data_IF_906236145990
#
_entry.id   IF_906236145990
#
_cell.length_a   1.000
_cell.length_b   1.000
_cell.length_c   1.000
_cell.angle_alpha   90.00
_cell.angle_beta   90.00
_cell.angle_gamma   90.00
#
_symmetry.space_group_name_H-M   'P 1'
#
loop_
_entity.id
_entity.type
_entity.pdbx_description
1 polymer ?
#
# COMPACT_ATOMS: atom_id res chain seq x y z
N UNK A 1 -69.07 9.80 -30.65
CA UNK A 1 -70.19 10.71 -30.86
C UNK A 1 -69.96 12.04 -29.70
N UNK A 2 -69.28 12.92 -29.73
CA UNK A 2 -68.87 14.13 -29.26
C UNK A 2 -67.91 14.60 -27.91
N UNK A 3 -67.51 15.54 -28.83
CA UNK A 3 -66.13 16.42 -28.88
C UNK A 3 -66.83 16.78 -27.03
N UNK A 4 -65.36 17.54 -26.75
CA UNK A 4 -64.92 18.44 -25.96
C UNK A 4 -64.50 19.12 -24.47
N UNK A 5 -63.13 19.27 -24.35
CA UNK A 5 -62.61 20.25 -23.98
C UNK A 5 -62.87 20.43 -22.67
N UNK A 6 -62.08 20.79 -21.45
CA UNK A 6 -60.90 22.10 -21.13
C UNK A 6 -60.33 22.10 -19.83
N UNK A 7 -59.26 21.99 -19.55
CA UNK A 7 -58.39 23.23 -18.86
C UNK A 7 -58.01 22.30 -17.07
N UNK A 8 -57.05 22.50 -16.45
CA UNK A 8 -55.74 23.00 -16.21
C UNK A 8 -55.02 22.89 -15.00
N UNK A 9 -53.60 22.47 -14.91
CA UNK A 9 -52.80 22.72 -13.90
C UNK A 9 -52.01 21.48 -13.69
N UNK A 10 -50.77 21.19 -14.04
CA UNK A 10 -49.74 22.21 -13.50
C UNK A 10 -49.01 22.19 -13.09
N UNK A 11 -47.82 21.00 -13.17
CA UNK A 11 -46.56 21.29 -11.85
C UNK A 11 -45.69 19.85 -12.64
N UNK A 12 -44.08 20.67 -12.91
CA UNK A 12 -43.11 20.46 -13.41
C UNK A 12 -42.72 19.08 -12.86
N UNK A 13 -42.00 18.05 -13.87
CA UNK A 13 -41.41 16.71 -13.30
C UNK A 13 -40.06 17.58 -13.39
N UNK A 14 -39.09 17.44 -12.15
CA UNK A 14 -38.12 18.33 -11.58
C UNK A 14 -36.96 17.13 -12.17
N UNK A 15 -36.48 16.94 -13.15
CA UNK A 15 -35.02 16.35 -14.03
C UNK A 15 -33.90 16.29 -12.46
N UNK A 16 -33.69 15.90 -11.68
CA UNK A 16 -32.42 15.30 -10.82
C UNK A 16 -31.24 14.96 -12.11
N UNK A 17 -30.54 16.57 -12.22
CA UNK A 17 -29.18 16.46 -12.64
C UNK A 17 -28.17 15.85 -11.31
N UNK A 18 -27.81 15.18 -11.15
CA UNK A 18 -26.42 14.89 -10.30
C UNK A 18 -25.55 15.67 -10.73
N UNK A 19 -25.37 16.77 -10.17
CA UNK A 19 -23.50 17.45 -10.34
C UNK A 19 -22.66 16.89 -9.26
N UNK A 20 -21.72 16.02 -9.68
CA UNK A 20 -20.61 15.98 -8.98
C UNK A 20 -19.87 17.57 -8.49
N UNK A 21 -19.93 17.81 -7.67
CA UNK A 21 -19.31 18.83 -7.39
C UNK A 21 -18.55 18.79 -6.01
N UNK A 22 -16.60 18.41 -6.32
CA UNK A 22 -15.98 18.47 -5.97
C UNK A 22 -15.52 19.95 -5.51
N UNK A 23 -14.52 20.27 -4.29
CA UNK A 23 -13.85 21.65 -3.79
C UNK A 23 -14.60 22.10 -2.55
N UNK A 24 -14.49 22.44 -1.92
CA UNK A 24 -14.61 23.32 -0.58
C UNK A 24 -15.37 24.24 -0.34
N UNK A 25 -15.93 23.85 1.10
CA UNK A 25 -16.81 24.87 1.98
C UNK A 25 -17.46 24.36 3.05
N UNK A 26 -16.41 25.24 4.25
CA UNK A 26 -17.11 25.07 5.49
C UNK A 26 -18.18 25.00 5.40
N UNK A 27 -18.89 23.92 6.33
CA UNK A 27 -20.00 23.83 7.07
C UNK A 27 -20.17 22.49 7.87
N UNK A 28 -20.11 22.63 8.94
CA UNK A 28 -19.78 21.85 10.12
C UNK A 28 -21.13 20.39 10.52
N UNK A 29 -21.09 20.26 9.56
CA UNK A 29 -22.15 18.39 9.38
C UNK A 29 -21.26 17.13 9.63
N UNK A 30 -20.86 16.74 10.60
CA UNK A 30 -20.35 15.24 10.78
C UNK A 30 -20.73 14.37 9.76
N UNK A 31 -20.27 14.35 8.71
CA UNK A 31 -19.96 12.85 7.52
C UNK A 31 -20.27 12.00 8.53
N UNK A 32 -20.60 10.86 8.41
CA UNK A 32 -19.98 9.47 9.49
C UNK A 32 -19.31 9.25 8.50
N UNK A 33 -17.80 9.23 9.70
CA UNK A 33 -17.16 8.27 8.74
C UNK A 33 -17.09 6.90 8.51
N UNK A 34 -16.68 6.82 7.22
CA UNK A 34 -16.86 5.18 6.59
C UNK A 34 -16.13 4.57 7.77
N UNK A 35 -16.57 3.95 8.96
CA UNK A 35 -15.89 3.05 9.71
C UNK A 35 -15.36 1.66 8.56
N UNK A 36 -14.21 1.88 8.66
CA UNK A 36 -13.73 0.20 8.19
C UNK A 36 -14.30 -0.74 8.88
N UNK A 37 -15.11 -1.99 7.90
CA UNK A 37 -15.46 -2.86 9.05
C UNK A 37 -14.21 -3.51 9.54
N UNK A 38 -14.12 -3.37 10.83
CA UNK A 38 -13.32 -4.07 11.95
C UNK A 38 -13.01 -4.95 11.03
N UNK A 39 -11.68 -5.24 10.50
CA UNK A 39 -11.05 -6.30 10.53
C UNK A 39 -10.77 -7.45 11.71
N UNK A 40 -12.14 -8.43 11.39
CA UNK A 40 -11.85 -9.50 12.54
C UNK A 40 -10.80 -9.82 12.60
N UNK A 41 -9.78 -9.71 13.66
CA UNK A 41 -8.55 -10.76 13.74
C UNK A 41 -8.81 -11.88 13.58
N UNK A 42 -7.85 -12.38 12.02
CA UNK A 42 -7.61 -13.65 11.36
C UNK A 42 -6.44 -14.02 12.97
N UNK A 43 -7.50 -14.58 14.37
CA UNK A 43 -6.28 -15.20 14.95
C UNK A 43 -6.34 -16.35 14.33
N UNK A 44 -4.65 -16.34 13.80
CA UNK A 44 -3.73 -17.73 13.56
C UNK A 44 -3.62 -18.06 14.80
N UNK A 45 -3.85 -19.66 15.98
CA UNK A 45 -3.48 -19.84 17.11
C UNK A 45 -2.14 -20.13 17.27
N UNK A 46 -1.03 -18.75 17.86
CA UNK A 46 0.34 -19.15 17.80
C UNK A 46 0.33 -20.70 18.20
N UNK A 47 1.17 -21.49 17.88
CA UNK A 47 1.72 -22.63 18.03
C UNK A 47 2.46 -22.61 19.61
N UNK A 48 2.24 -23.75 20.52
CA UNK A 48 2.45 -23.71 21.50
C UNK A 48 4.34 -23.63 22.42
N UNK A 49 4.87 -22.68 22.91
CA UNK A 49 5.96 -22.41 22.98
C UNK A 49 6.79 -21.57 22.09
N UNK A 50 5.97 -21.11 21.17
CA UNK A 50 6.85 -19.95 20.11
C UNK A 50 7.15 -18.30 20.38
N UNK A 51 8.16 -18.25 20.34
CA UNK A 51 8.85 -16.87 21.01
C UNK A 51 10.23 -16.85 20.06
N UNK A 52 10.07 -15.98 18.89
CA UNK A 52 11.27 -15.92 17.95
C UNK A 52 12.08 -14.67 18.47
N UNK A 53 13.07 -14.91 17.79
CA UNK A 53 13.99 -13.40 18.26
C UNK A 53 14.17 -12.98 16.56
N UNK A 54 13.76 -12.05 16.74
CA UNK A 54 13.53 -11.41 14.97
C UNK A 54 14.69 -10.78 14.64
N UNK A 55 15.65 -10.06 16.03
CA UNK A 55 16.48 -9.36 15.92
C UNK A 55 17.53 -9.64 14.20
N UNK A 56 18.12 -11.22 14.89
CA UNK A 56 18.91 -11.69 13.50
C UNK A 56 18.71 -11.67 12.28
N UNK A 57 17.18 -11.38 11.97
CA UNK A 57 16.96 -11.27 10.67
C UNK A 57 16.85 -9.72 10.27
N UNK A 58 16.76 -8.91 11.25
CA UNK A 58 16.71 -7.35 11.11
C UNK A 58 18.00 -7.12 10.77
N UNK A 59 18.83 -7.53 11.60
CA UNK A 59 20.29 -7.33 11.54
C UNK A 59 20.98 -8.28 10.59
N UNK A 60 20.61 -8.50 9.60
CA UNK A 60 21.27 -10.00 8.46
C UNK A 60 21.58 -9.24 7.29
N UNK A 61 22.98 -9.12 6.89
CA UNK A 61 23.27 -8.26 5.44
C UNK A 61 22.90 -8.92 4.65
N UNK A 62 22.09 -8.01 3.49
CA UNK A 62 21.58 -8.25 2.11
C UNK A 62 22.36 -7.57 1.22
N UNK A 63 23.18 -6.78 1.39
CA UNK A 63 24.11 -6.50 0.24
C UNK A 63 25.54 -5.95 0.84
N UNK A 64 26.53 -5.22 0.98
CA UNK A 64 27.92 -5.10 1.62
C UNK A 64 27.51 -3.71 2.38
N UNK A 65 27.32 -3.40 3.69
CA UNK A 65 26.66 -2.46 4.63
C UNK A 65 25.37 -2.19 4.25
N UNK A 66 24.22 -2.87 3.91
CA UNK A 66 22.56 -2.77 4.03
C UNK A 66 22.73 -3.75 4.65
N UNK A 67 21.99 -3.53 5.73
CA UNK A 67 21.16 -4.60 6.62
C UNK A 67 19.41 -4.83 6.22
N UNK A 68 18.70 -5.51 6.62
CA UNK A 68 17.60 -5.53 6.06
C UNK A 68 16.83 -4.43 6.79
N UNK A 69 16.95 -4.20 8.13
CA UNK A 69 16.32 -2.99 8.40
C UNK A 69 17.01 -1.69 7.94
N UNK A 70 18.00 -1.66 6.85
CA UNK A 70 18.57 -0.31 6.30
C UNK A 70 17.82 -0.13 4.79
N UNK A 71 17.23 -1.33 4.70
CA UNK A 71 16.52 -1.06 3.36
C UNK A 71 15.08 -0.77 3.73
N UNK A 72 14.65 -0.88 4.47
CA UNK A 72 12.74 -0.44 5.20
C UNK A 72 12.91 0.55 5.81
N UNK A 73 13.86 1.23 6.16
CA UNK A 73 13.96 2.25 7.29
C UNK A 73 15.20 3.14 6.87
N UNK A 74 14.71 4.33 6.06
CA UNK A 74 13.99 5.41 6.32
C UNK A 74 12.27 5.01 5.52
N UNK A 75 11.31 5.35 5.19
CA UNK A 75 10.25 4.66 4.36
C UNK A 75 10.42 5.46 3.44
N UNK A 76 11.38 5.16 2.04
CA UNK A 76 12.00 5.81 1.15
C UNK A 76 11.86 5.36 -0.24
N UNK A 77 11.81 5.50 -0.99
CA UNK A 77 12.41 4.92 -2.38
C UNK A 77 14.00 5.24 -2.76
N UNK A 78 14.84 4.57 -2.61
CA UNK A 78 16.14 5.11 -3.15
C UNK A 78 16.15 4.51 -4.77
N UNK A 79 17.12 5.52 -4.93
CA UNK A 79 17.62 5.13 -6.52
C UNK A 79 19.32 5.15 -6.54
N UNK A 80 20.07 4.21 -7.25
CA UNK A 80 20.98 4.31 -7.59
C UNK A 80 21.57 4.20 -9.33
N UNK A 81 21.75 5.53 -10.06
CA UNK A 81 21.59 5.21 -11.27
C UNK A 81 22.79 4.68 -11.86
N UNK A 82 23.60 4.21 -10.91
CA UNK A 82 24.52 3.25 -11.35
C UNK A 82 24.60 1.75 -11.60
N UNK A 83 23.42 1.27 -10.50
CA UNK A 83 22.90 0.48 -10.93
C UNK A 83 21.78 0.11 -11.67
N UNK A 84 21.36 -1.29 -11.85
CA UNK A 84 20.66 -2.12 -12.59
C UNK A 84 18.76 -1.59 -12.13
N UNK A 85 17.60 -1.29 -12.37
CA UNK A 85 16.48 -0.47 -11.87
C UNK A 85 16.24 -2.06 -11.53
N UNK A 86 15.55 -1.96 -10.55
CA UNK A 86 14.78 -3.03 -9.65
C UNK A 86 14.61 -3.02 -8.38
N UNK A 87 13.32 -3.45 -7.77
CA UNK A 87 13.95 -3.94 -6.03
C UNK A 87 14.90 -4.36 -5.48
N UNK A 88 15.57 -4.20 -4.49
CA UNK A 88 15.06 -2.36 -3.79
C UNK A 88 15.99 -0.82 -4.40
N UNK A 89 16.17 -0.99 -5.95
CA UNK A 89 16.64 0.09 -6.44
C UNK A 89 15.71 0.48 -7.60
N UNK A 90 14.57 1.48 -6.59
CA UNK A 90 13.71 1.74 -7.41
C UNK A 90 12.52 0.44 -7.30
N UNK A 91 11.42 0.73 -8.20
CA UNK A 91 10.52 -0.84 -8.67
C UNK A 91 9.90 -0.51 -9.83
N UNK A 92 10.06 -1.66 -10.17
CA UNK A 92 9.25 -2.40 -11.73
C UNK A 92 7.68 -2.69 -11.34
N UNK A 93 7.15 -2.32 -12.04
CA UNK A 93 5.73 -2.88 -12.06
C UNK A 93 5.66 -4.16 -12.01
N UNK A 94 6.52 -5.03 -12.21
CA UNK A 94 6.52 -6.68 -12.23
C UNK A 94 7.23 -6.76 -10.94
N UNK A 95 7.67 -6.12 -10.02
CA UNK A 95 8.73 -6.68 -8.95
C UNK A 95 7.36 -6.96 -7.82
N UNK A 96 7.67 -8.16 -7.10
CA UNK A 96 7.20 -8.47 -5.82
C UNK A 96 7.57 -8.22 -5.15
N UNK A 97 7.51 -6.60 -4.66
CA UNK A 97 7.78 -6.10 -3.23
C UNK A 97 7.69 -6.40 -2.09
N UNK A 98 6.53 -7.03 -1.96
CA UNK A 98 5.33 -7.39 -0.57
C UNK A 98 6.70 -8.92 -0.50
N UNK A 99 6.67 -9.64 -1.24
CA UNK A 99 6.72 -10.99 -1.17
C UNK A 99 8.47 -10.71 -0.84
N UNK A 100 9.28 -9.89 -1.81
CA UNK A 100 10.69 -9.74 -1.29
C UNK A 100 10.97 -9.15 -0.19
N UNK A 101 10.33 -8.34 0.04
CA UNK A 101 10.78 -7.73 1.43
C UNK A 101 10.26 -8.76 2.65
N UNK A 102 9.05 -9.33 2.88
CA UNK A 102 8.62 -10.39 3.89
C UNK A 102 9.71 -11.47 3.57
N UNK A 103 10.53 -12.14 2.61
CA UNK A 103 11.21 -12.94 2.46
C UNK A 103 12.59 -12.15 3.62
N UNK A 104 12.93 -11.15 3.26
CA UNK A 104 13.87 -10.30 3.75
C UNK A 104 13.64 -10.56 5.25
N UNK A 105 12.79 -10.31 5.95
CA UNK A 105 11.85 -9.84 6.82
C UNK A 105 12.31 -10.75 7.82
N UNK A 106 11.76 -12.22 7.57
CA UNK A 106 11.40 -13.49 7.72
C UNK A 106 12.33 -15.19 7.81
N UNK A 107 12.98 -14.79 6.34
CA UNK A 107 13.55 -15.68 6.14
C UNK A 107 15.26 -15.70 6.34
N UNK A 108 15.72 -16.90 6.86
CA UNK A 108 17.28 -16.96 6.74
C UNK A 108 17.71 -16.85 5.34
N UNK A 109 18.63 -15.81 5.13
CA UNK A 109 19.04 -15.50 3.67
C UNK A 109 19.98 -16.55 3.21
N UNK A 110 20.71 -16.55 4.24
CA UNK A 110 22.23 -17.89 3.87
C UNK A 110 21.56 -19.15 3.78
N UNK A 111 20.24 -19.41 3.76
CA UNK A 111 19.50 -21.05 3.05
C UNK A 111 18.18 -20.61 2.34
N UNK A 112 17.67 -19.25 2.68
CA UNK A 112 16.95 -19.17 0.99
C UNK A 112 16.99 -18.53 0.90
N UNK A 113 16.87 -18.22 -0.34
CA UNK A 113 17.00 -17.16 -1.67
C UNK A 113 15.46 -16.09 -1.35
N UNK A 114 16.10 -14.38 -1.75
CA UNK A 114 14.95 -13.64 -0.94
C UNK A 114 13.66 -13.64 -1.76
N UNK A 115 13.99 -14.16 -3.44
CA UNK A 115 12.74 -14.79 -4.17
C UNK A 115 11.83 -16.03 -3.25
N UNK A 116 11.99 -16.25 -2.47
CA UNK A 116 11.50 -17.72 -2.11
C UNK A 116 10.32 -17.62 -1.83
N UNK A 117 9.85 -16.77 -1.17
CA UNK A 117 8.12 -16.02 -1.13
C UNK A 117 7.83 -16.14 -2.38
N UNK A 118 8.18 -15.13 -3.43
CA UNK A 118 7.80 -14.84 -4.77
C UNK A 118 7.55 -15.78 -5.59
N UNK A 119 7.93 -17.37 -5.23
CA UNK A 119 8.19 -18.36 -5.92
C UNK A 119 6.44 -18.94 -5.27
N UNK A 120 6.07 -19.04 -4.19
CA UNK A 120 5.19 -19.67 -3.18
C UNK A 120 4.10 -18.96 -4.30
N UNK A 121 2.92 -19.30 -4.77
CA UNK A 121 1.96 -19.18 -5.25
C UNK A 121 0.76 -18.52 -4.33
N UNK A 122 0.84 -17.64 -3.30
CA UNK A 122 0.05 -17.01 -2.29
C UNK A 122 -0.44 -15.66 -2.43
N UNK A 123 0.13 -15.44 -3.51
CA UNK A 123 0.00 -13.61 -3.73
C UNK A 123 -1.05 -13.68 -5.18
N UNK A 124 -1.34 -12.59 -5.49
CA UNK A 124 -1.67 -12.58 -7.17
C UNK A 124 -0.36 -12.42 -7.69
N UNK A 125 -0.61 -13.33 -8.94
CA UNK A 125 0.58 -13.45 -9.97
C UNK A 125 1.01 -12.72 -10.88
N UNK A 126 -0.11 -12.05 -11.56
CA UNK A 126 0.04 -11.02 -12.50
C UNK A 126 -1.34 -9.92 -12.12
N UNK A 127 -0.80 -8.61 -12.67
CA UNK A 127 -2.11 -7.39 -12.60
C UNK A 127 -3.23 -8.31 -13.58
N UNK A 128 -4.34 -7.75 -13.22
CA UNK A 128 -5.94 -7.91 -13.72
C UNK A 128 -5.91 -8.02 -15.28
N UNK A 129 -5.12 -6.84 -15.95
CA UNK A 129 -4.64 -6.81 -17.25
C UNK A 129 -3.28 -6.47 -17.64
N UNK A 130 -2.56 -6.88 -18.79
CA UNK A 130 -1.11 -6.92 -18.84
C UNK A 130 -0.63 -5.39 -19.22
N UNK A 131 0.50 -5.11 -18.84
CA UNK A 131 1.48 -4.08 -18.99
C UNK A 131 1.56 -3.91 -20.56
N UNK A 132 0.96 -2.34 -21.05
CA UNK A 132 1.86 -1.85 -21.95
C UNK A 132 2.81 -1.85 -22.89
N UNK A 133 3.41 -2.24 -23.77
CA UNK A 133 4.48 -1.91 -24.42
C UNK A 133 5.01 -0.66 -24.25
N UNK A 134 3.88 0.25 -24.30
CA UNK A 134 4.40 2.01 -24.32
C UNK A 134 4.03 2.89 -23.23
N UNK A 135 4.69 3.87 -23.06
CA UNK A 135 4.15 4.31 -21.93
C UNK A 135 2.40 4.76 -22.23
N UNK A 136 1.51 5.26 -21.65
CA UNK A 136 1.80 4.81 -19.93
C UNK A 136 1.48 2.96 -19.89
N UNK A 137 2.90 2.42 -19.38
CA UNK A 137 2.72 1.05 -19.57
C UNK A 137 1.40 0.62 -18.36
N UNK A 138 1.05 0.91 -17.75
CA UNK A 138 -0.08 0.97 -16.92
C UNK A 138 -1.62 0.71 -17.81
N UNK A 139 -1.89 -0.15 -17.11
CA UNK A 139 -3.53 -0.58 -18.47
C UNK A 139 -4.83 0.70 -17.41
N UNK A 140 -5.65 0.84 -18.19
CA UNK A 140 -6.21 1.45 -17.94
C UNK A 140 -7.28 1.47 -16.46
N UNK A 141 -7.44 2.25 -15.59
CA UNK A 141 -7.88 2.09 -14.74
C UNK A 141 -9.34 1.45 -14.51
N UNK A 142 -9.31 0.16 -13.22
CA UNK A 142 -11.26 -0.43 -13.40
C UNK A 142 -12.06 0.91 -13.08
N UNK A 143 -12.41 0.68 -14.32
CA UNK A 143 -13.70 2.12 -13.42
C UNK A 143 -13.99 2.99 -14.81
N UNK A 144 -15.95 3.69 -14.72
CA UNK A 144 -15.81 4.48 -16.32
C UNK A 144 -15.24 5.57 -15.83
N UNK A 145 -13.67 5.70 -16.47
CA UNK A 145 -12.97 7.49 -16.09
C UNK A 145 -12.93 7.81 -17.84
N UNK A 146 -13.08 8.75 -17.96
CA UNK A 146 -13.27 9.41 -19.03
C UNK A 146 -11.83 8.98 -19.65
N UNK A 147 -11.74 8.11 -20.84
CA UNK A 147 -10.74 8.01 -21.42
C UNK A 147 -10.52 9.18 -22.40
N UNK A 148 -9.94 10.17 -22.02
CA UNK A 148 -9.57 11.36 -22.64
C UNK A 148 -8.41 10.77 -23.54
N UNK A 149 -8.11 11.47 -24.68
CA UNK A 149 -6.91 11.60 -25.22
C UNK A 149 -5.77 11.67 -24.37
N UNK A 150 -4.93 11.03 -24.31
CA UNK A 150 -3.73 11.61 -23.22
C UNK A 150 -3.17 12.78 -23.68
N UNK A 151 -3.50 13.55 -23.25
CA UNK A 151 -3.14 14.92 -23.34
C UNK A 151 -1.53 15.18 -23.84
N UNK A 152 -0.85 14.79 -24.99
CA UNK A 152 0.52 15.14 -25.50
C UNK A 152 1.19 16.58 -24.49
N UNK A 153 0.23 17.80 -24.33
CA UNK A 153 0.34 18.85 -23.99
C UNK A 153 -0.76 19.75 -23.12
N UNK A 154 -0.02 20.96 -22.87
CA UNK A 154 -1.44 21.60 -21.79
C UNK A 154 -1.54 20.51 -20.37
N UNK A 155 -0.68 19.85 -19.43
CA UNK A 155 -0.61 19.60 -18.58
C UNK A 155 -0.71 20.66 -17.45
N UNK A 156 -1.17 21.00 -16.84
CA UNK A 156 -1.15 21.62 -15.87
C UNK A 156 -0.61 21.06 -14.50
N UNK A 157 0.39 21.45 -14.54
CA UNK A 157 1.39 21.03 -13.10
C UNK A 157 0.76 22.17 -12.06
N UNK A 158 0.52 21.53 -10.74
CA UNK A 158 0.13 21.97 -9.67
C UNK A 158 1.56 22.79 -9.37
N UNK A 159 1.50 24.32 -9.15
CA UNK A 159 2.61 25.15 -8.26
C UNK A 159 2.16 25.03 -6.78
N UNK A 160 1.57 24.86 -6.06
CA UNK A 160 1.02 24.61 -4.42
C UNK A 160 2.35 24.30 -3.96
N UNK A 161 2.56 24.84 -2.73
CA UNK A 161 3.37 24.81 -1.51
C UNK A 161 3.49 23.48 -1.47
N UNK A 162 4.40 22.47 -0.93
CA UNK A 162 4.05 21.22 0.21
C UNK A 162 3.15 21.24 0.99
N UNK A 163 3.42 22.33 1.48
CA UNK A 163 2.25 22.59 3.07
C UNK A 163 0.71 23.01 2.16
N UNK A 164 0.29 22.58 1.27
CA UNK A 164 -0.59 22.96 0.65
C UNK A 164 -1.33 21.40 0.54
N UNK A 165 -0.35 20.55 0.79
CA UNK A 165 -0.97 19.06 0.74
C UNK A 165 -1.07 18.49 2.17
N UNK A 166 -1.84 17.36 2.29
CA UNK A 166 -2.07 16.43 3.53
C UNK A 166 -1.30 15.10 3.51
N UNK A 167 -0.53 14.17 3.58
CA UNK A 167 0.17 13.21 3.79
C UNK A 167 -1.23 12.47 4.11
N UNK A 168 -1.47 11.21 3.08
CA UNK A 168 -2.39 10.35 3.41
C UNK A 168 -1.62 9.06 3.59
N UNK A 169 -1.04 8.94 3.49
CA UNK A 169 0.11 7.36 3.15
C UNK A 169 1.48 7.43 2.97
N UNK A 170 2.50 6.50 3.80
CA UNK A 170 3.55 6.51 3.26
C UNK A 170 4.12 4.80 2.88
N UNK A 171 4.43 5.54 1.64
CA UNK A 171 4.62 4.00 0.44
C UNK A 171 6.24 3.75 0.18
N UNK A 172 7.15 4.80 0.79
CA UNK A 172 8.22 3.99 0.59
C UNK A 172 8.87 2.37 0.44
N UNK A 173 8.23 1.75 0.90
CA UNK A 173 8.58 0.27 2.13
C UNK A 173 6.78 -0.44 1.95
N UNK A 174 6.08 -0.85 0.80
CA UNK A 174 4.66 -0.88 0.93
C UNK A 174 4.39 -2.40 2.30
N UNK A 175 5.26 -3.28 2.31
CA UNK A 175 5.06 -3.85 3.17
C UNK A 175 5.16 -3.45 4.34
N UNK A 176 6.29 -2.72 5.12
CA UNK A 176 6.09 -1.62 6.47
C UNK A 176 5.04 -1.23 6.43
N UNK A 177 4.52 -0.27 5.40
CA UNK A 177 3.35 0.30 6.16
C UNK A 177 1.71 -0.31 6.05
N UNK A 178 2.03 -1.34 5.07
CA UNK A 178 0.74 -1.98 5.20
C UNK A 178 0.43 -3.51 6.04
N UNK A 179 1.70 -4.13 6.32
CA UNK A 179 1.67 -5.46 7.05
C UNK A 179 2.04 -4.96 8.50
N UNK A 180 3.85 -4.56 8.37
CA UNK A 180 4.61 -4.46 9.63
C UNK A 180 4.12 -3.10 10.57
N UNK A 181 3.37 -2.34 10.51
CA UNK A 181 2.92 -1.21 11.21
C UNK A 181 1.92 -1.43 11.98
N UNK A 182 1.68 -1.60 12.86
CA UNK A 182 0.68 -1.85 13.90
C UNK A 182 -0.75 -1.09 13.79
N UNK A 183 -2.33 -1.44 13.30
CA UNK A 183 -3.06 -0.72 13.26
C UNK A 183 -2.94 0.63 14.52
N UNK A 184 -2.62 0.60 15.63
CA UNK A 184 -2.62 1.66 16.95
C UNK A 184 -1.24 2.58 16.06
N UNK A 185 -0.50 2.09 15.61
CA UNK A 185 0.81 3.15 14.63
C UNK A 185 0.71 3.76 13.87
N UNK A 186 -0.07 3.13 13.06
CA UNK A 186 -0.50 3.66 11.57
C UNK A 186 -1.14 4.99 11.55
N UNK A 187 -1.57 5.49 12.05
CA UNK A 187 -2.05 7.02 11.91
C UNK A 187 -0.98 7.72 11.98
N UNK A 188 -0.16 7.64 13.19
CA UNK A 188 1.15 8.50 13.60
C UNK A 188 2.39 8.16 12.51
N UNK A 189 2.34 7.01 12.29
CA UNK A 189 3.39 6.64 11.25
C UNK A 189 3.25 7.38 10.07
N UNK A 190 1.73 7.28 9.48
CA UNK A 190 1.68 8.21 7.93
C UNK A 190 1.45 9.50 8.21
N UNK A 191 1.03 10.29 9.08
CA UNK A 191 1.57 11.23 9.49
C UNK A 191 2.57 12.01 9.79
N UNK A 192 3.67 11.06 10.39
CA UNK A 192 5.34 11.66 10.39
C UNK A 192 6.14 11.37 8.92
N UNK A 193 7.21 12.50 9.17
CA UNK A 193 7.81 12.63 7.78
C UNK A 193 9.15 11.53 7.90
N UNK A 194 9.57 10.53 6.69
CA UNK A 194 10.55 9.75 6.65
C UNK A 194 11.72 10.05 7.63
N UNK A 195 12.24 11.25 7.88
CA UNK A 195 13.08 11.56 8.45
C UNK A 195 12.98 11.41 9.83
N UNK A 196 11.67 10.99 10.28
CA UNK A 196 11.56 11.03 12.08
C UNK A 196 11.91 9.54 12.29
N UNK A 197 11.72 8.34 10.99
CA UNK A 197 12.35 6.72 11.20
C UNK A 197 13.80 6.82 11.50
N UNK A 198 14.67 7.97 11.48
CA UNK A 198 16.23 7.63 11.59
C UNK A 198 16.55 7.61 13.27
N UNK A 199 15.26 8.56 13.73
CA UNK A 199 15.23 7.94 15.03
C UNK A 199 14.94 7.00 15.76
N UNK A 200 14.56 5.88 14.99
CA UNK A 200 14.38 4.39 15.53
C UNK A 200 12.74 4.57 16.21
N UNK A 201 11.83 5.61 15.84
CA UNK A 201 10.24 5.85 16.24
C UNK A 201 9.65 5.08 16.72
N UNK A 202 9.73 4.14 15.23
CA UNK A 202 8.60 3.09 14.82
C UNK A 202 9.55 1.40 15.09
N UNK A 203 10.83 1.63 15.60
CA UNK A 203 11.44 0.32 15.84
C UNK A 203 10.31 -0.74 16.59
N UNK A 204 10.36 -0.23 17.72
CA UNK A 204 9.53 -0.96 18.42
C UNK A 204 8.27 -1.90 18.67
N UNK A 205 7.36 -1.01 17.25
CA UNK A 205 6.67 -1.38 16.78
C UNK A 205 6.52 -2.43 15.85
N UNK A 206 7.39 -2.09 15.19
CA UNK A 206 8.18 -3.21 13.92
C UNK A 206 8.12 -4.40 14.59
N UNK A 207 9.37 -4.73 15.48
CA UNK A 207 10.19 -5.84 15.78
C UNK A 207 8.60 -6.48 17.09
N UNK A 208 7.60 -5.92 17.48
CA UNK A 208 6.66 -6.30 18.17
C UNK A 208 5.75 -6.72 16.94
N UNK A 209 5.30 -6.58 16.06
CA UNK A 209 4.58 -6.71 14.96
C UNK A 209 5.21 -8.19 14.38
N UNK A 210 6.51 -7.85 14.13
CA UNK A 210 7.42 -9.39 13.22
C UNK A 210 7.46 -10.02 13.72
N UNK A 211 7.72 -10.11 15.86
CA UNK A 211 7.70 -11.36 16.41
C UNK A 211 6.41 -12.03 16.68
N UNK A 212 5.19 -11.04 16.50
CA UNK A 212 3.79 -11.89 16.65
C UNK A 212 3.84 -12.45 15.15
N UNK A 213 4.22 -12.28 13.72
CA UNK A 213 3.99 -12.61 12.81
C UNK A 213 4.60 -13.84 13.07
N UNK A 214 5.98 -13.90 13.07
CA UNK A 214 7.04 -15.21 13.20
C UNK A 214 6.41 -15.84 14.16
N UNK A 215 5.71 -15.61 15.19
CA UNK A 215 5.49 -16.24 16.11
C UNK A 215 4.58 -17.49 15.66
N UNK A 216 3.56 -17.10 15.20
CA UNK A 216 1.94 -17.29 14.55
C UNK A 216 1.95 -17.62 13.41
N UNK A 217 3.15 -17.85 12.27
CA UNK A 217 3.67 -18.80 11.24
C UNK A 217 4.71 -19.68 11.23
N UNK A 218 4.70 -19.50 12.18
CA UNK A 218 6.52 -20.47 12.50
C UNK A 218 5.78 -21.72 12.23
N UNK A 219 5.10 -23.26 12.68
CA UNK A 219 4.53 -24.34 12.13
C UNK A 219 4.25 -24.24 11.00
N UNK A 220 3.93 -23.24 9.96
CA UNK A 220 3.61 -23.18 8.61
C UNK A 220 5.08 -22.65 7.76
N UNK A 221 6.29 -21.90 8.32
CA UNK A 221 7.69 -22.15 8.21
C UNK A 221 8.19 -23.14 8.32
N UNK A 222 8.21 -24.14 9.12
CA UNK A 222 8.27 -25.56 9.59
C UNK A 222 7.59 -26.41 8.80
N UNK A 223 6.44 -26.38 8.86
CA UNK A 223 5.93 -27.25 7.86
C UNK A 223 6.46 -27.28 6.13
N UNK A 224 6.28 -25.88 5.83
CA UNK A 224 7.11 -25.62 4.27
C UNK A 224 8.41 -25.97 4.20
N UNK A 225 9.35 -26.08 5.62
CA UNK A 225 10.72 -26.24 5.24
C UNK A 225 11.43 -25.16 5.18
N UNK A 226 10.60 -24.21 5.38
CA UNK A 226 11.25 -22.82 5.36
C UNK A 226 12.75 -22.21 6.71
N UNK A 227 13.64 -21.61 6.28
CA UNK A 227 14.46 -21.33 7.43
C UNK A 227 14.78 -19.87 7.70
#
# INVERSE_FOLDING_TARGET
MRRSLHRAAGAASLSLYLVLAACGGSDSDPVPTPQAPAATPFTVPKPAGANFNVLPCLSQLVAPGKTVASLVVPDTVTIDLSAPSGFPNGRRLTDSVIDITLAALFLDLTKEPVTRLTSLPLGPQANDLPFRPNFPYLAAAQGNVPAGPVALAGFNFRTDPPTSYVRVDRMGMPAVATVVISPSSKIRYNDGDPVDDDQLDYYPDINATLKAYADALSDDFAAAGLK
#
